data_IF_606124697245
#
_entry.id   IF_606124697245
#
_cell.length_a   1.000
_cell.length_b   1.000
_cell.length_c   1.000
_cell.angle_alpha   90.00
_cell.angle_beta   90.00
_cell.angle_gamma   90.00
#
_symmetry.space_group_name_H-M   'P 1'
#
loop_
_entity.id
_entity.type
_entity.pdbx_description
1 polymer ?
#
# COMPACT_ATOMS: atom_id res chain seq x y z
N UNK A 1 13.47 17.13 45.23
CA UNK A 1 12.89 18.57 45.89
C UNK A 1 11.51 18.43 46.45
N UNK A 2 10.84 18.71 47.76
CA UNK A 2 9.92 18.75 48.61
C UNK A 2 9.22 19.80 48.30
N UNK A 3 7.59 19.99 48.65
CA UNK A 3 6.87 20.80 49.04
C UNK A 3 5.65 20.11 48.62
N UNK A 4 5.27 19.68 49.40
CA UNK A 4 4.15 19.91 50.97
C UNK A 4 3.06 20.70 50.79
N UNK A 5 1.66 19.98 50.85
CA UNK A 5 0.43 20.47 51.04
C UNK A 5 0.18 21.32 52.18
N UNK A 6 -0.82 22.23 52.28
CA UNK A 6 -1.56 22.88 52.92
C UNK A 6 -3.14 22.76 52.82
N UNK A 7 -3.46 22.30 54.20
CA UNK A 7 -4.89 21.98 54.48
C UNK A 7 -5.40 23.27 54.99
N UNK A 8 -6.80 23.99 54.84
CA UNK A 8 -7.23 25.09 55.66
C UNK A 8 -8.40 24.31 56.02
N UNK A 9 -8.61 24.42 57.29
CA UNK A 9 -10.21 24.26 57.94
C UNK A 9 -10.28 25.27 58.90
N UNK A 10 -11.74 25.83 58.79
CA UNK A 10 -12.12 26.64 59.57
C UNK A 10 -13.92 26.17 59.49
N UNK A 11 -14.72 25.78 60.00
CA UNK A 11 -15.55 26.77 61.02
C UNK A 11 -16.73 26.87 60.56
N UNK A 12 -17.75 26.56 61.34
CA UNK A 12 -18.89 26.66 61.96
C UNK A 12 -19.78 27.68 62.61
N UNK A 13 -20.46 28.27 62.05
CA UNK A 13 -21.15 28.57 63.30
C UNK A 13 -23.17 28.07 63.40
N UNK A 14 -23.91 28.38 64.36
CA UNK A 14 -25.03 27.84 64.74
C UNK A 14 -25.94 29.05 65.02
N UNK A 15 -26.97 28.50 64.25
CA UNK A 15 -28.49 28.59 65.17
C UNK A 15 -29.16 29.90 64.44
N UNK A 16 -30.59 30.14 63.89
CA UNK A 16 -31.68 30.12 65.58
C UNK A 16 -32.80 29.52 64.59
N UNK A 17 -33.47 29.27 65.29
CA UNK A 17 -34.95 28.81 64.70
C UNK A 17 -35.81 30.17 64.50
N UNK A 18 -36.83 29.62 63.85
CA UNK A 18 -38.27 30.86 63.66
C UNK A 18 -38.87 30.10 63.19
N UNK A 19 -39.90 29.47 63.67
CA UNK A 19 -41.36 29.01 62.93
C UNK A 19 -42.30 29.89 63.07
N UNK A 20 -42.19 29.91 61.43
CA UNK A 20 -43.69 30.22 61.07
C UNK A 20 -44.75 29.19 59.87
N UNK A 21 -45.67 29.11 60.18
CA UNK A 21 -46.57 28.52 59.73
C UNK A 21 -47.43 29.35 58.59
N UNK A 22 -47.19 28.88 57.38
CA UNK A 22 -48.15 29.56 56.69
C UNK A 22 -48.57 28.61 55.28
N UNK A 23 -49.94 28.14 55.21
CA UNK A 23 -50.82 27.65 54.13
C UNK A 23 -50.65 27.15 52.85
N UNK A 24 -50.58 26.13 52.57
CA UNK A 24 -49.99 25.55 51.07
C UNK A 24 -51.32 25.79 50.38
N UNK A 25 -50.80 26.61 49.30
CA UNK A 25 -51.87 26.12 48.24
C UNK A 25 -50.98 25.04 46.81
N UNK A 26 -51.71 24.47 46.41
CA UNK A 26 -51.00 23.57 45.58
C UNK A 26 -50.93 24.47 44.30
N UNK A 27 -49.64 24.72 43.48
CA UNK A 27 -49.19 25.29 42.20
C UNK A 27 -49.42 23.89 41.49
N UNK A 28 -50.84 23.71 40.78
CA UNK A 28 -50.05 22.98 39.68
C UNK A 28 -49.39 23.59 38.32
N UNK A 29 -48.58 23.18 38.37
CA UNK A 29 -47.02 23.17 37.24
C UNK A 29 -47.97 22.04 36.00
N UNK A 30 -48.47 22.95 35.43
CA UNK A 30 -48.96 22.01 34.03
C UNK A 30 -47.61 22.31 33.09
N UNK A 31 -46.85 20.99 33.18
CA UNK A 31 -46.04 20.95 32.20
C UNK A 31 -46.21 20.51 31.09
N UNK A 32 -45.91 21.49 30.29
CA UNK A 32 -46.39 21.86 28.54
C UNK A 32 -45.14 20.97 28.22
N UNK A 33 -45.37 19.74 27.54
CA UNK A 33 -44.74 19.18 26.73
C UNK A 33 -44.02 19.59 25.82
N UNK A 34 -43.43 20.62 25.50
CA UNK A 34 -43.35 21.09 24.31
C UNK A 34 -42.37 19.85 23.54
N UNK A 35 -43.74 18.98 22.30
CA UNK A 35 -42.83 17.66 21.89
C UNK A 35 -41.73 18.79 20.85
N UNK A 36 -40.75 18.74 21.48
CA UNK A 36 -39.52 18.36 20.75
C UNK A 36 -39.86 18.02 18.90
N UNK A 37 -40.00 18.64 17.86
CA UNK A 37 -40.07 17.59 16.65
C UNK A 37 -39.02 16.66 17.04
N UNK A 38 -38.90 15.67 17.12
CA UNK A 38 -37.71 14.67 16.97
C UNK A 38 -36.61 14.46 16.36
N UNK A 39 -35.55 14.27 16.46
CA UNK A 39 -34.76 14.20 15.27
C UNK A 39 -34.54 12.75 14.34
N UNK A 40 -35.98 11.88 15.00
CA UNK A 40 -36.18 10.76 13.71
C UNK A 40 -36.52 11.28 12.85
N UNK A 41 -37.32 12.36 12.65
CA UNK A 41 -38.47 12.69 11.54
C UNK A 41 -37.18 13.38 10.57
N UNK A 42 -36.09 13.93 10.91
CA UNK A 42 -34.91 14.67 10.11
C UNK A 42 -34.18 13.48 9.72
N UNK A 43 -34.17 12.52 10.04
CA UNK A 43 -32.93 11.57 9.32
C UNK A 43 -33.80 10.96 8.64
N UNK A 44 -35.21 10.59 8.45
CA UNK A 44 -35.80 9.61 7.32
C UNK A 44 -36.45 10.39 6.14
N UNK A 45 -36.22 11.88 5.89
CA UNK A 45 -36.29 12.87 5.41
C UNK A 45 -34.98 13.00 4.84
N UNK A 46 -33.57 13.03 5.18
CA UNK A 46 -32.43 13.23 4.87
C UNK A 46 -32.23 11.51 3.98
N UNK A 47 -32.43 10.74 4.35
CA UNK A 47 -32.60 9.00 3.57
C UNK A 47 -33.18 9.01 2.53
N UNK A 48 -34.63 9.60 2.18
CA UNK A 48 -35.11 9.89 1.26
C UNK A 48 -34.40 10.83 -0.20
N UNK A 49 -34.43 11.46 0.76
CA UNK A 49 -33.25 12.58 -0.33
C UNK A 49 -32.03 11.91 -0.80
N UNK A 50 -31.85 11.31 0.27
CA UNK A 50 -30.36 10.78 -0.81
C UNK A 50 -30.65 9.41 -1.38
N UNK A 51 -31.75 8.94 -0.96
CA UNK A 51 -32.18 8.09 -2.21
C UNK A 51 -32.47 8.44 -3.43
N UNK A 52 -33.44 9.94 -3.32
CA UNK A 52 -33.76 10.27 -4.47
C UNK A 52 -32.65 11.12 -5.12
N UNK A 53 -31.89 11.59 -4.88
CA UNK A 53 -30.16 11.88 -4.65
C UNK A 53 -29.25 10.85 -5.93
N UNK A 54 -29.27 9.66 -5.25
CA UNK A 54 -28.66 8.25 -6.07
C UNK A 54 -29.49 8.30 -7.39
N UNK A 55 -30.76 7.96 -7.20
CA UNK A 55 -31.75 7.91 -8.55
C UNK A 55 -31.65 8.82 -9.50
N UNK A 56 -31.22 10.26 -9.25
CA UNK A 56 -31.13 11.27 -10.19
C UNK A 56 -29.87 11.10 -10.72
N UNK A 57 -28.67 10.82 -10.06
CA UNK A 57 -27.46 10.44 -10.57
C UNK A 57 -27.60 9.09 -11.32
N UNK A 58 -27.81 8.25 -11.39
CA UNK A 58 -27.93 6.92 -11.73
C UNK A 58 -29.15 7.49 -13.29
N UNK A 59 -29.47 7.96 -13.07
CA UNK A 59 -30.03 8.60 -14.53
C UNK A 59 -29.69 9.86 -15.33
N UNK A 60 -28.72 9.76 -14.71
CA UNK A 60 -27.57 11.29 -15.16
C UNK A 60 -28.33 12.48 -15.50
N UNK A 61 -29.44 12.67 -14.52
CA UNK A 61 -30.13 13.69 -14.24
C UNK A 61 -29.21 14.83 -13.35
N UNK A 62 -28.11 15.34 -13.73
CA UNK A 62 -26.81 16.38 -13.10
C UNK A 62 -27.40 17.51 -12.40
N UNK A 63 -28.18 18.27 -12.59
CA UNK A 63 -28.64 19.34 -12.35
C UNK A 63 -29.78 19.03 -10.95
N UNK A 64 -30.73 17.86 -11.46
CA UNK A 64 -31.55 17.46 -10.56
C UNK A 64 -30.76 16.58 -8.55
N UNK A 65 -29.65 15.64 -9.21
CA UNK A 65 -28.63 15.26 -8.23
C UNK A 65 -28.00 16.65 -7.31
N UNK A 66 -27.38 17.87 -8.00
CA UNK A 66 -27.30 18.66 -7.58
C UNK A 66 -28.20 19.24 -6.06
N UNK A 67 -28.87 19.77 -7.11
CA UNK A 67 -29.96 20.73 -6.12
C UNK A 67 -30.45 19.76 -4.83
N UNK A 68 -30.48 18.25 -5.00
CA UNK A 68 -30.74 17.44 -3.87
C UNK A 68 -29.06 17.01 -2.63
N UNK A 69 -28.43 16.61 -3.49
CA UNK A 69 -26.97 16.43 -3.13
C UNK A 69 -26.80 17.64 -1.74
N UNK A 70 -27.06 19.49 -2.26
CA UNK A 70 -26.60 19.84 -1.89
C UNK A 70 -27.78 20.44 -0.49
N UNK A 71 -28.68 19.60 -0.15
CA UNK A 71 -29.78 19.55 0.89
C UNK A 71 -29.38 18.83 2.33
N UNK A 72 -28.28 17.64 1.72
CA UNK A 72 -27.82 16.45 2.06
C UNK A 72 -26.08 16.73 2.98
N UNK A 73 -25.24 17.80 2.62
CA UNK A 73 -24.22 17.99 3.10
C UNK A 73 -24.00 17.79 4.71
N UNK A 74 -24.96 17.31 5.46
CA UNK A 74 -25.07 17.83 7.28
C UNK A 74 -25.04 15.60 7.35
N UNK A 75 -25.77 14.94 6.03
CA UNK A 75 -26.03 13.97 6.10
C UNK A 75 -24.94 12.50 6.02
N UNK A 76 -24.69 12.25 7.01
CA UNK A 76 -23.60 11.33 7.16
C UNK A 76 -23.19 10.08 5.72
N UNK A 77 -24.31 10.10 4.90
CA UNK A 77 -23.55 9.24 3.98
C UNK A 77 -23.69 10.04 2.60
N UNK A 78 -23.40 11.73 2.71
CA UNK A 78 -23.51 12.39 1.67
C UNK A 78 -21.93 12.29 1.25
N UNK A 79 -20.80 11.99 1.73
CA UNK A 79 -19.63 11.67 1.02
C UNK A 79 -19.81 10.71 0.39
N UNK A 80 -20.05 9.52 0.47
CA UNK A 80 -20.64 8.63 -0.95
C UNK A 80 -21.07 8.96 -1.80
N UNK A 81 -21.93 10.01 -1.47
CA UNK A 81 -23.09 10.28 -3.04
C UNK A 81 -21.97 11.36 -3.46
N UNK A 82 -21.24 11.85 -3.11
CA UNK A 82 -20.14 12.77 -3.74
C UNK A 82 -19.15 11.91 -4.45
N UNK A 83 -18.45 11.19 -3.66
CA UNK A 83 -17.55 10.17 -3.96
C UNK A 83 -18.20 9.46 -5.47
N UNK A 84 -19.05 9.10 -5.77
CA UNK A 84 -19.95 8.01 -6.80
C UNK A 84 -20.11 9.20 -8.12
N UNK A 85 -20.01 10.69 -7.62
CA UNK A 85 -20.44 11.65 -8.53
C UNK A 85 -19.06 12.00 -9.05
N UNK A 86 -17.74 12.09 -8.20
CA UNK A 86 -16.83 12.82 -8.97
C UNK A 86 -16.03 11.62 -9.31
N UNK A 87 -15.50 10.19 -9.27
CA UNK A 87 -15.73 9.00 -9.75
C UNK A 87 -16.06 8.61 -11.02
N UNK A 88 -17.23 9.31 -11.06
CA UNK A 88 -17.85 8.98 -12.66
C UNK A 88 -17.68 9.89 -13.37
N UNK A 89 -17.23 10.91 -12.71
CA UNK A 89 -17.09 12.37 -14.13
C UNK A 89 -15.67 12.68 -13.89
N UNK A 90 -14.93 12.11 -13.05
CA UNK A 90 -12.96 12.36 -12.87
C UNK A 90 -12.55 13.24 -14.15
N UNK A 91 -12.96 12.74 -15.47
CA UNK A 91 -12.40 13.40 -16.70
C UNK A 91 -13.03 14.75 -16.70
N UNK A 92 -14.04 15.11 -16.24
CA UNK A 92 -14.50 16.23 -16.41
C UNK A 92 -14.58 17.52 -14.97
N UNK A 93 -14.86 16.80 -14.20
CA UNK A 93 -14.37 17.74 -13.02
C UNK A 93 -13.56 18.20 -12.83
N UNK A 94 -13.50 19.75 -12.05
CA UNK A 94 -12.09 20.33 -11.57
C UNK A 94 -11.47 19.75 -10.95
N UNK A 95 -10.21 20.12 -11.16
CA UNK A 95 -8.90 19.39 -9.92
C UNK A 95 -9.54 19.87 -8.61
N UNK A 96 -9.56 21.19 -8.23
CA UNK A 96 -10.05 21.60 -7.27
C UNK A 96 -11.27 21.24 -6.45
N UNK A 97 -12.36 20.93 -6.95
CA UNK A 97 -13.16 20.00 -6.31
C UNK A 97 -12.92 18.58 -5.92
N UNK A 98 -12.13 17.92 -6.78
CA UNK A 98 -11.84 16.91 -6.16
C UNK A 98 -10.68 16.55 -5.20
N UNK A 99 -9.47 17.92 -5.01
CA UNK A 99 -8.42 18.17 -3.89
C UNK A 99 -9.02 18.09 -2.36
N UNK A 100 -10.40 19.40 -2.88
CA UNK A 100 -11.23 19.72 -1.48
C UNK A 100 -12.13 17.90 -1.07
N UNK A 101 -12.36 17.32 -2.36
CA UNK A 101 -13.27 16.08 -1.53
C UNK A 101 -11.81 15.54 -0.50
N UNK A 102 -10.68 15.09 -1.37
CA UNK A 102 -9.62 14.26 -0.98
C UNK A 102 -9.34 14.95 0.73
N UNK A 103 -8.80 15.87 0.42
CA UNK A 103 -8.75 16.77 1.86
C UNK A 103 -10.03 16.50 3.41
N UNK A 104 -11.10 17.04 3.07
CA UNK A 104 -12.46 16.86 3.62
C UNK A 104 -12.52 15.60 4.03
N UNK A 105 -12.46 14.62 3.61
CA UNK A 105 -12.68 13.10 3.73
C UNK A 105 -11.49 12.33 3.53
N UNK A 106 -10.21 12.48 4.43
CA UNK A 106 -9.05 12.29 4.33
C UNK A 106 -9.37 10.70 4.88
N UNK A 107 -10.09 10.29 5.91
CA UNK A 107 -10.43 9.09 6.39
C UNK A 107 -10.96 8.51 6.16
N UNK A 108 -12.01 8.79 4.85
CA UNK A 108 -12.97 7.72 4.29
C UNK A 108 -12.08 6.69 3.24
N UNK A 109 -12.49 5.65 3.53
CA UNK A 109 -11.83 4.25 2.45
C UNK A 109 -11.83 4.98 1.05
N UNK A 110 -13.36 5.25 0.56
CA UNK A 110 -13.56 5.39 -0.56
C UNK A 110 -12.45 7.10 -1.02
N UNK A 111 -11.65 7.65 -0.30
CA UNK A 111 -10.87 8.73 -0.80
C UNK A 111 -9.42 8.17 -1.69
N UNK A 112 -8.82 7.31 -1.02
CA UNK A 112 -8.01 6.33 -1.57
C UNK A 112 -8.10 6.17 -3.15
N UNK A 113 -9.42 5.66 -3.32
CA UNK A 113 -10.20 4.70 -4.49
C UNK A 113 -10.59 6.32 -5.34
N UNK A 114 -10.65 7.30 -5.24
CA UNK A 114 -11.10 8.14 -5.82
C UNK A 114 -10.06 8.86 -6.30
N UNK A 115 -8.76 9.08 -5.53
CA UNK A 115 -7.56 9.30 -5.37
C UNK A 115 -6.74 8.93 -6.54
N UNK A 116 -6.97 7.55 -6.78
CA UNK A 116 -6.14 6.51 -7.32
C UNK A 116 -6.10 6.93 -8.89
N UNK A 117 -7.73 7.03 -9.08
CA UNK A 117 -8.49 7.13 -10.41
C UNK A 117 -8.37 8.46 -10.56
N UNK A 118 -7.86 9.63 -10.22
CA UNK A 118 -7.91 10.67 -10.53
C UNK A 118 -6.07 11.07 -10.96
N UNK A 119 -5.42 10.34 -10.46
CA UNK A 119 -3.88 10.22 -10.17
C UNK A 119 -3.96 9.97 -11.90
N UNK A 120 -4.47 8.81 -12.41
CA UNK A 120 -4.68 8.03 -13.62
C UNK A 120 -4.79 9.10 -14.76
N UNK A 121 -5.53 10.18 -14.37
CA UNK A 121 -6.48 11.54 -14.83
C UNK A 121 -5.28 12.25 -15.81
N UNK A 122 -4.74 12.84 -14.23
CA UNK A 122 -3.60 14.02 -14.69
C UNK A 122 -1.88 12.87 -14.95
N UNK A 123 -2.10 11.72 -15.20
CA UNK A 123 -1.21 10.83 -15.91
C UNK A 123 -1.48 11.34 -17.62
N UNK A 124 -2.19 10.84 -17.93
CA UNK A 124 -2.73 10.97 -19.26
C UNK A 124 -2.98 12.77 -19.75
N UNK A 125 -3.37 13.25 -18.68
CA UNK A 125 -3.13 14.98 -18.89
C UNK A 125 -1.55 15.29 -18.89
N UNK A 126 -1.16 14.69 -18.89
CA UNK A 126 0.78 14.85 -18.37
C UNK A 126 0.67 16.25 -17.32
N UNK A 127 -0.60 16.05 -16.58
CA UNK A 127 0.02 17.28 -15.34
C UNK A 127 0.59 16.81 -14.04
N UNK A 128 1.89 16.81 -14.34
CA UNK A 128 3.13 15.97 -13.66
C UNK A 128 3.15 16.79 -11.96
N UNK A 129 2.94 18.11 -12.15
CA UNK A 129 3.24 19.06 -10.71
C UNK A 129 2.07 18.86 -10.02
N UNK A 130 0.85 18.59 -10.56
CA UNK A 130 -0.57 18.47 -9.48
C UNK A 130 -0.56 16.97 -9.63
N UNK A 131 -0.11 16.27 -10.03
CA UNK A 131 0.46 14.39 -9.93
C UNK A 131 1.00 14.15 -8.61
N UNK A 132 2.59 14.45 -8.65
CA UNK A 132 3.35 15.02 -7.25
C UNK A 132 2.48 15.28 -5.98
N UNK A 133 2.14 16.17 -6.45
CA UNK A 133 1.40 16.98 -5.18
C UNK A 133 0.55 16.27 -4.36
N UNK A 134 0.01 15.45 -5.27
CA UNK A 134 -1.21 14.14 -4.53
C UNK A 134 -0.64 12.96 -4.69
N UNK A 135 0.18 12.23 -4.84
CA UNK A 135 0.77 11.59 -4.77
C UNK A 135 0.89 10.61 -3.23
N UNK A 136 0.93 10.07 -3.29
CA UNK A 136 0.56 9.31 -1.86
C UNK A 136 1.66 7.45 -1.95
N UNK A 137 2.50 7.64 -1.20
CA UNK A 137 3.22 6.19 -1.72
C UNK A 137 2.25 4.94 -2.20
N UNK A 138 2.72 4.54 -2.84
CA UNK A 138 1.52 3.25 -3.68
C UNK A 138 2.39 1.70 -3.78
N UNK A 139 1.73 0.94 -3.64
CA UNK A 139 2.51 -0.75 -3.72
C UNK A 139 2.00 -1.47 -5.59
N UNK A 140 1.25 -0.34 -5.68
CA UNK A 140 1.37 -0.72 -7.50
C UNK A 140 2.75 -0.36 -7.96
N UNK A 141 3.91 -0.93 -8.83
CA UNK A 141 4.54 -0.34 -9.57
C UNK A 141 4.49 0.08 -10.59
N UNK A 142 2.88 -0.05 -11.42
CA UNK A 142 3.00 1.53 -12.29
C UNK A 142 3.05 2.56 -12.10
N UNK A 143 2.29 2.73 -10.72
CA UNK A 143 2.18 4.22 -9.70
C UNK A 143 3.50 5.28 -9.57
N UNK A 144 4.70 3.75 -9.40
CA UNK A 144 5.54 3.91 -8.35
C UNK A 144 6.51 4.46 -9.54
N UNK A 145 6.53 4.06 -10.60
CA UNK A 145 7.40 4.48 -11.94
C UNK A 145 6.45 5.67 -12.59
N UNK A 146 5.45 5.95 -12.99
CA UNK A 146 4.96 7.41 -13.12
C UNK A 146 5.11 8.10 -12.34
N UNK A 147 5.79 8.09 -11.24
CA UNK A 147 5.98 8.83 -9.78
C UNK A 147 7.73 9.10 -10.54
N UNK A 148 8.10 8.34 -10.64
CA UNK A 148 9.46 8.60 -11.15
C UNK A 148 9.61 9.41 -12.59
N UNK A 149 8.33 9.20 -13.72
CA UNK A 149 8.52 9.76 -14.46
C UNK A 149 8.12 11.27 -14.70
N UNK A 150 7.38 11.41 -14.00
CA UNK A 150 7.17 12.73 -13.33
C UNK A 150 7.94 13.53 -12.66
N UNK A 151 8.45 12.88 -11.61
CA UNK A 151 10.25 13.67 -10.66
C UNK A 151 11.03 14.08 -12.47
N UNK A 152 11.46 13.34 -13.51
CA UNK A 152 11.93 13.40 -14.49
C UNK A 152 11.35 14.58 -15.16
N UNK A 153 10.17 14.70 -15.58
CA UNK A 153 9.83 15.44 -16.37
C UNK A 153 10.03 17.19 -15.84
N UNK A 154 9.58 17.09 -14.34
CA UNK A 154 10.14 18.22 -13.29
C UNK A 154 11.67 18.87 -13.40
N UNK A 155 12.54 17.81 -13.60
CA UNK A 155 13.99 17.93 -13.43
C UNK A 155 14.45 17.77 -12.12
N UNK A 156 13.17 16.78 -10.83
CA UNK A 156 13.44 17.02 -9.78
C UNK A 156 14.33 15.82 -9.14
N UNK A 157 15.42 15.87 -9.14
CA UNK A 157 16.56 14.86 -9.37
C UNK A 157 17.05 14.65 -8.03
N UNK A 158 16.68 14.81 -7.33
CA UNK A 158 17.00 14.69 -5.53
C UNK A 158 17.03 13.18 -5.21
N UNK A 159 17.82 12.77 -4.70
CA UNK A 159 17.60 11.05 -4.61
C UNK A 159 16.89 10.16 -5.59
N UNK A 160 16.56 10.79 -7.01
CA UNK A 160 15.71 10.14 -8.15
C UNK A 160 16.72 8.90 -8.50
N UNK A 161 18.14 8.60 -8.45
CA UNK A 161 18.66 7.34 -8.93
C UNK A 161 18.51 6.64 -8.02
N UNK A 162 18.81 6.98 -6.61
CA UNK A 162 18.65 5.89 -6.24
C UNK A 162 16.69 5.28 -5.63
N UNK A 163 15.36 5.88 -5.79
CA UNK A 163 14.51 5.58 -5.87
C UNK A 163 13.81 4.48 -7.19
N UNK A 164 15.14 5.11 -8.21
CA UNK A 164 15.15 4.41 -9.62
C UNK A 164 15.94 3.00 -8.67
N UNK A 165 16.68 2.93 -8.35
CA UNK A 165 17.64 1.86 -8.56
C UNK A 165 16.98 0.95 -7.16
N UNK A 166 15.96 0.95 -6.03
CA UNK A 166 15.26 0.88 -5.25
C UNK A 166 14.11 0.20 -5.56
N UNK A 167 13.36 0.94 -6.79
CA UNK A 167 12.17 0.06 -7.71
C UNK A 167 12.57 -1.22 -8.45
N UNK A 168 13.96 -0.58 -9.37
CA UNK A 168 15.11 -1.88 -10.37
C UNK A 168 15.18 -3.22 -9.73
N UNK A 169 15.55 -3.10 -7.96
CA UNK A 169 16.08 -3.99 -7.65
C UNK A 169 15.02 -4.98 -6.96
N UNK A 170 14.36 -5.64 -8.05
CA UNK A 170 13.17 -6.52 -7.67
C UNK A 170 13.89 -7.90 -7.94
N UNK A 171 13.34 -8.89 -7.88
CA UNK A 171 13.07 -10.35 -8.46
C UNK A 171 11.78 -10.71 -9.18
N UNK A 172 11.35 -9.37 -9.29
CA UNK A 172 9.98 -9.56 -10.22
C UNK A 172 10.26 -8.45 -11.81
N UNK A 173 9.54 -9.08 -12.44
CA UNK A 173 9.29 -8.08 -14.00
C UNK A 173 8.59 -7.09 -13.72
N UNK A 174 9.16 -6.29 -14.61
CA UNK A 174 8.10 -4.63 -14.35
C UNK A 174 7.53 -4.35 -15.48
N UNK A 175 6.39 -3.38 -14.98
CA UNK A 175 5.76 -2.67 -16.39
C UNK A 175 6.54 -1.63 -17.29
N UNK A 176 5.89 -1.64 -18.45
CA UNK A 176 6.84 -0.91 -19.79
C UNK A 176 6.84 0.37 -19.34
N UNK A 177 6.03 1.02 -18.36
CA UNK A 177 5.97 2.89 -17.68
C UNK A 177 7.46 2.83 -16.49
N UNK A 178 8.58 2.01 -16.62
CA UNK A 178 9.55 1.86 -15.71
C UNK A 178 10.24 2.05 -16.62
N UNK A 179 10.04 1.67 -17.91
CA UNK A 179 11.41 1.33 -18.81
C UNK A 179 12.00 2.63 -19.23
N UNK A 180 11.77 3.91 -19.12
CA UNK A 180 12.36 4.98 -19.17
C UNK A 180 12.98 5.31 -17.62
N UNK A 181 12.80 5.60 -17.02
CA UNK A 181 13.37 5.65 -15.44
C UNK A 181 14.78 4.33 -15.28
N UNK A 182 14.53 3.30 -16.07
CA UNK A 182 15.28 1.98 -16.04
C UNK A 182 16.46 2.57 -16.67
N UNK A 183 16.17 2.62 -18.09
CA UNK A 183 17.24 3.81 -18.96
C UNK A 183 18.05 4.86 -18.78
N UNK A 184 17.65 5.80 -17.57
CA UNK A 184 18.59 6.96 -17.11
C UNK A 184 19.34 6.12 -15.89
N UNK A 185 18.73 5.01 -15.00
CA UNK A 185 19.84 4.32 -14.14
C UNK A 185 20.73 3.65 -15.05
N UNK A 186 20.51 2.55 -16.19
CA UNK A 186 21.87 2.18 -17.28
C UNK A 186 22.63 3.05 -17.42
N UNK A 187 22.16 4.56 -17.92
CA UNK A 187 22.96 6.06 -18.26
C UNK A 187 23.97 6.23 -17.01
N UNK A 188 23.24 6.07 -16.03
CA UNK A 188 24.09 6.68 -14.81
C UNK A 188 25.39 5.81 -14.48
N UNK A 189 25.42 4.68 -15.19
CA UNK A 189 26.88 3.64 -14.93
C UNK A 189 26.38 2.93 -13.76
N UNK A 190 25.72 3.26 -12.73
CA UNK A 190 25.20 2.94 -11.51
C UNK A 190 24.95 1.05 -11.45
N UNK A 191 24.71 0.75 -12.72
CA UNK A 191 24.34 -0.89 -12.82
C UNK A 191 25.62 -1.61 -12.89
N UNK A 192 26.59 -1.73 -11.50
CA UNK A 192 27.58 -2.72 -12.05
C UNK A 192 26.65 -4.22 -12.33
N UNK A 193 28.01 -5.03 -12.00
CA UNK A 193 27.72 -6.67 -12.03
C UNK A 193 27.04 -7.27 -11.17
N UNK A 194 27.35 -6.86 -9.83
CA UNK A 194 27.32 -7.28 -8.42
C UNK A 194 25.78 -6.56 -8.31
N UNK A 195 25.15 -5.26 -8.86
CA UNK A 195 23.53 -5.10 -8.96
C UNK A 195 22.86 -6.24 -9.29
N UNK A 196 23.39 -6.37 -11.05
CA UNK A 196 22.74 -7.45 -11.79
C UNK A 196 22.72 -8.44 -11.40
N UNK A 197 23.82 -9.16 -10.58
CA UNK A 197 23.85 -10.41 -10.11
C UNK A 197 22.62 -10.28 -8.59
N UNK A 198 22.41 -9.60 -7.93
CA UNK A 198 21.67 -9.54 -6.78
C UNK A 198 20.27 -9.42 -7.37
N UNK A 199 19.89 -8.71 -8.51
CA UNK A 199 18.59 -8.81 -9.05
C UNK A 199 18.55 -10.16 -9.37
N UNK A 200 19.21 -10.86 -10.65
CA UNK A 200 19.00 -12.37 -10.90
C UNK A 200 19.36 -13.08 -9.93
N UNK A 201 19.78 -13.26 -8.67
CA UNK A 201 19.38 -13.76 -7.62
C UNK A 201 18.01 -14.03 -7.04
N UNK A 202 17.56 -12.58 -6.75
CA UNK A 202 16.21 -12.50 -6.68
C UNK A 202 14.94 -12.67 -7.80
N UNK A 203 15.22 -13.04 -9.14
CA UNK A 203 14.69 -13.16 -10.24
C UNK A 203 14.41 -14.77 -9.60
N UNK A 204 15.52 -15.35 -9.53
CA UNK A 204 15.40 -16.99 -9.29
C UNK A 204 14.44 -17.96 -8.13
N UNK A 205 15.15 -17.16 -7.13
CA UNK A 205 14.16 -17.03 -5.79
C UNK A 205 12.77 -16.94 -6.16
N UNK A 206 12.58 -15.87 -6.52
CA UNK A 206 10.51 -15.47 -7.07
C UNK A 206 10.38 -16.75 -8.19
N UNK A 207 11.51 -17.51 -8.50
CA UNK A 207 10.91 -18.24 -9.75
C UNK A 207 10.32 -18.12 -11.53
N UNK A 208 11.07 -16.44 -11.47
CA UNK A 208 10.89 -15.48 -12.64
C UNK A 208 12.14 -15.55 -13.50
N UNK A 209 12.08 -17.07 -14.52
CA UNK A 209 13.22 -17.42 -15.05
C UNK A 209 13.35 -16.65 -16.04
N UNK A 210 12.37 -16.19 -16.84
CA UNK A 210 12.56 -15.34 -17.79
C UNK A 210 13.04 -14.00 -18.03
N UNK A 211 13.17 -13.31 -16.39
CA UNK A 211 14.06 -12.26 -16.26
C UNK A 211 14.95 -12.73 -16.08
N UNK A 212 15.55 -13.91 -14.89
CA UNK A 212 16.63 -14.00 -14.68
C UNK A 212 17.66 -14.43 -15.57
N UNK A 213 16.69 -14.70 -16.72
CA UNK A 213 17.27 -15.38 -18.14
C UNK A 213 17.56 -13.89 -19.37
N UNK A 214 17.18 -13.07 -19.02
CA UNK A 214 17.08 -11.49 -19.50
C UNK A 214 18.58 -11.34 -18.88
N UNK A 215 18.62 -10.98 -17.70
CA UNK A 215 19.58 -10.21 -16.72
C UNK A 215 21.10 -11.43 -16.70
N UNK A 216 20.81 -12.67 -17.33
CA UNK A 216 21.79 -13.50 -17.35
C UNK A 216 22.35 -12.63 -18.37
N UNK A 217 22.37 -12.17 -19.34
CA UNK A 217 23.24 -11.73 -20.44
C UNK A 217 24.02 -10.57 -20.21
N UNK A 218 23.71 -10.00 -19.07
CA UNK A 218 24.26 -8.67 -18.68
C UNK A 218 25.50 -8.71 -17.88
N UNK A 219 25.45 -10.10 -17.22
CA UNK A 219 26.72 -10.64 -16.30
C UNK A 219 28.06 -10.58 -17.11
N UNK A 220 28.67 -9.98 -16.57
CA UNK A 220 30.51 -10.69 -16.69
C UNK A 220 30.38 -12.26 -16.91
N UNK A 221 31.33 -12.42 -17.75
CA UNK A 221 31.81 -14.26 -18.03
C UNK A 221 32.07 -14.49 -17.07
N UNK A 222 32.46 -14.66 -15.64
CA UNK A 222 32.13 -15.66 -14.46
C UNK A 222 30.49 -15.53 -13.95
N UNK A 223 30.23 -14.48 -13.64
CA UNK A 223 29.06 -14.79 -13.42
C UNK A 223 27.91 -15.03 -14.42
N UNK A 224 28.23 -15.20 -15.77
CA UNK A 224 27.32 -15.46 -16.74
C UNK A 224 27.10 -17.09 -16.53
N UNK A 225 28.38 -17.80 -15.84
CA UNK A 225 28.70 -19.44 -16.52
C UNK A 225 27.81 -19.91 -14.87
N UNK A 226 27.65 -18.64 -13.57
CA UNK A 226 27.08 -19.30 -12.50
C UNK A 226 25.53 -18.91 -12.63
N UNK A 227 25.13 -18.56 -13.86
CA UNK A 227 23.76 -17.93 -13.79
C UNK A 227 23.03 -18.85 -14.88
N UNK A 228 23.96 -19.01 -15.46
CA UNK A 228 23.36 -20.33 -17.00
C UNK A 228 23.58 -21.74 -15.67
N UNK A 229 24.40 -22.39 -15.28
CA UNK A 229 23.70 -23.47 -13.92
C UNK A 229 22.63 -23.48 -13.31
N UNK A 230 22.40 -22.22 -12.54
CA UNK A 230 21.04 -21.75 -11.63
C UNK A 230 20.06 -22.04 -12.84
N UNK A 231 19.96 -21.37 -13.66
CA UNK A 231 18.92 -21.79 -14.85
C UNK A 231 19.05 -23.12 -14.84
N UNK A 232 19.85 -24.15 -15.02
CA UNK A 232 19.45 -25.44 -14.98
C UNK A 232 19.15 -26.30 -14.68
N UNK A 233 19.89 -25.98 -13.27
CA UNK A 233 19.32 -26.73 -12.26
C UNK A 233 18.00 -26.51 -11.46
N UNK A 234 17.29 -25.13 -11.70
CA UNK A 234 16.01 -24.86 -11.71
C UNK A 234 15.11 -25.29 -12.73
N UNK A 235 15.46 -25.44 -13.77
CA UNK A 235 14.72 -26.39 -14.98
C UNK A 235 14.50 -28.08 -14.71
N UNK A 236 15.56 -28.64 -14.24
CA UNK A 236 15.53 -29.86 -14.17
C UNK A 236 16.89 -30.15 -13.23
N UNK A 237 15.97 -29.83 -11.80
CA UNK A 237 16.56 -30.09 -10.55
C UNK A 237 17.13 -31.60 -10.46
N UNK A 238 16.40 -32.92 -10.61
CA UNK A 238 16.54 -34.16 -10.38
C UNK A 238 18.08 -34.17 -11.50
N UNK A 239 18.08 -33.87 -12.50
CA UNK A 239 19.40 -34.15 -13.35
C UNK A 239 20.66 -33.16 -13.14
N UNK A 240 20.02 -31.84 -12.73
CA UNK A 240 21.10 -31.01 -12.48
C UNK A 240 21.69 -30.64 -11.12
N UNK A 241 21.37 -31.03 -9.72
CA UNK A 241 22.18 -31.44 -9.07
C UNK A 241 22.28 -32.57 -8.24
N UNK A 242 22.67 -33.92 -9.42
CA UNK A 242 23.42 -34.92 -8.79
C UNK A 242 25.10 -34.85 -9.08
N UNK A 243 25.29 -33.79 -10.23
CA UNK A 243 26.82 -33.25 -10.58
C UNK A 243 26.60 -32.41 -10.70
N UNK A 244 26.51 -30.71 -9.33
CA UNK A 244 26.50 -29.64 -10.21
C UNK A 244 27.83 -29.43 -10.73
N UNK A 245 29.10 -29.78 -10.43
CA UNK A 245 30.08 -29.22 -11.00
C UNK A 245 30.42 -27.31 -10.76
N UNK A 246 30.56 -26.79 -9.64
CA UNK A 246 30.66 -25.99 -8.84
C UNK A 246 31.71 -26.23 -8.21
N UNK A 247 32.59 -24.71 -7.97
CA UNK A 247 33.32 -25.03 -6.53
C UNK A 247 32.64 -24.62 -5.54
N UNK A 248 33.05 -25.37 -3.86
CA UNK A 248 32.63 -25.10 -3.43
C UNK A 248 32.54 -23.02 -2.46
N UNK A 249 31.43 -22.49 -2.31
CA UNK A 249 31.31 -21.34 -1.96
C UNK A 249 30.39 -21.01 -1.55
N UNK A 250 29.84 -20.05 -1.46
CA UNK A 250 28.42 -19.88 -1.07
C UNK A 250 27.84 -19.65 -1.75
N UNK A 251 27.66 -18.67 -2.77
CA UNK A 251 26.94 -18.87 -3.99
C UNK A 251 26.67 -19.76 -4.79
N UNK A 252 27.86 -21.01 -4.78
CA UNK A 252 27.16 -22.48 -5.43
C UNK A 252 26.24 -23.00 -4.33
N UNK A 253 26.28 -23.16 -2.81
CA UNK A 253 25.61 -23.24 -1.80
C UNK A 253 24.73 -23.23 -1.96
N UNK A 254 24.25 -21.94 -2.18
CA UNK A 254 22.96 -21.23 -2.60
C UNK A 254 22.16 -22.05 -3.76
N UNK A 255 22.93 -22.03 -4.90
CA UNK A 255 22.26 -22.33 -6.09
C UNK A 255 21.98 -24.40 -6.40
N UNK A 256 22.84 -24.79 -5.36
CA UNK A 256 22.31 -26.19 -4.98
C UNK A 256 21.35 -26.05 -4.06
N UNK A 257 21.22 -25.06 -3.09
CA UNK A 257 20.09 -25.50 -1.89
C UNK A 257 18.86 -24.92 -3.22
N UNK A 258 18.78 -24.03 -3.97
CA UNK A 258 17.64 -23.59 -4.38
C UNK A 258 17.22 -24.97 -5.57
N UNK A 259 18.23 -25.58 -5.68
CA UNK A 259 17.91 -26.63 -6.40
C UNK A 259 17.46 -28.32 -5.69
N UNK A 260 17.88 -28.11 -4.56
CA UNK A 260 17.43 -29.55 -3.72
C UNK A 260 15.34 -28.95 -3.33
N UNK A 261 15.19 -27.64 -2.81
CA UNK A 261 14.38 -27.01 -2.60
C UNK A 261 13.43 -27.42 -3.68
N UNK A 262 13.75 -27.45 -5.24
CA UNK A 262 12.92 -27.49 -6.52
C UNK A 262 12.74 -28.95 -6.65
N UNK A 263 13.84 -29.60 -6.03
CA UNK A 263 13.54 -30.97 -6.09
C UNK A 263 12.27 -31.54 -4.98
N UNK A 264 12.32 -31.06 -3.76
CA UNK A 264 11.79 -30.93 -3.07
C UNK A 264 9.85 -31.30 -3.03
N UNK A 265 9.63 -30.06 -4.46
CA UNK A 265 8.29 -29.75 -4.21
C UNK A 265 7.57 -31.34 -5.38
N UNK A 266 8.68 -32.20 -5.64
CA UNK A 266 8.14 -32.98 -6.70
C UNK A 266 8.08 -34.02 -5.93
N UNK A 267 9.16 -34.56 -5.24
CA UNK A 267 10.09 -35.73 -4.93
C UNK A 267 11.20 -35.27 -3.67
N UNK A 268 10.68 -35.44 -2.29
CA UNK A 268 10.66 -34.86 -0.70
C UNK A 268 12.06 -36.25 -0.47
N UNK A 269 11.50 -37.57 -0.32
CA UNK A 269 12.46 -37.98 -0.34
C UNK A 269 13.88 -38.06 -1.13
N UNK A 270 13.31 -37.72 -2.97
CA UNK A 270 14.98 -38.04 -3.71
C UNK A 270 15.48 -36.51 -3.01
N UNK A 271 15.36 -35.52 -2.55
CA UNK A 271 15.79 -34.39 -1.98
C UNK A 271 16.58 -34.49 -0.93
N UNK A 272 15.63 -35.10 -0.14
CA UNK A 272 17.21 -35.75 0.98
C UNK A 272 17.89 -36.44 1.21
N UNK A 273 17.95 -37.29 0.14
CA UNK A 273 18.80 -38.82 -0.28
C UNK A 273 20.07 -37.37 -1.44
N UNK A 274 19.34 -36.51 -2.54
CA UNK A 274 20.53 -35.92 -2.62
C UNK A 274 21.08 -34.42 -1.94
N UNK A 275 20.61 -34.39 -1.08
CA UNK A 275 21.24 -33.36 0.27
C UNK A 275 22.30 -34.28 0.80
N UNK A 276 21.97 -35.00 1.55
CA UNK A 276 23.00 -35.81 1.96
C UNK A 276 24.77 -36.41 1.43
N UNK A 277 24.12 -36.37 -0.02
CA UNK A 277 25.14 -36.95 -0.84
C UNK A 277 26.01 -35.84 -1.41
N UNK A 278 25.27 -34.54 -1.00
CA UNK A 278 26.10 -33.28 -1.36
C UNK A 278 26.90 -32.68 -0.26
N UNK A 279 26.17 -32.63 0.97
CA UNK A 279 27.13 -32.94 2.16
C UNK A 279 28.50 -32.94 2.31
N UNK A 280 28.62 -33.99 1.53
CA UNK A 280 30.16 -34.59 1.51
C UNK A 280 30.77 -33.90 0.66
N UNK A 281 30.45 -33.00 0.11
CA UNK A 281 31.18 -32.10 -1.58
C UNK A 281 31.48 -30.80 -0.66
N UNK A 282 30.47 -30.33 -0.06
CA UNK A 282 29.86 -29.08 -0.06
C UNK A 282 29.66 -29.19 1.01
N UNK A 283 30.50 -27.69 2.08
CA UNK A 283 30.45 -27.22 3.25
C UNK A 283 29.37 -26.51 3.98
N UNK A 284 28.55 -26.74 3.65
CA UNK A 284 27.17 -26.27 4.01
C UNK A 284 26.68 -25.97 5.55
N UNK A 285 26.75 -24.77 5.64
CA UNK A 285 26.94 -24.31 7.05
C UNK A 285 25.37 -24.73 8.16
N UNK A 286 25.41 -25.13 9.17
CA UNK A 286 24.50 -25.44 10.23
C UNK A 286 23.33 -24.66 9.91
N UNK A 287 23.34 -23.08 9.84
CA UNK A 287 22.27 -22.39 9.12
C UNK A 287 21.72 -22.90 7.58
N UNK A 288 22.76 -23.49 6.72
CA UNK A 288 21.96 -23.47 5.27
C UNK A 288 21.29 -24.65 5.08
N UNK A 289 22.04 -25.70 6.37
CA UNK A 289 21.02 -26.73 6.42
C UNK A 289 19.69 -26.81 7.35
N UNK A 290 20.01 -26.18 8.18
CA UNK A 290 18.36 -25.95 9.01
C UNK A 290 17.15 -25.33 7.67
N UNK A 291 17.84 -23.90 7.29
CA UNK A 291 17.10 -24.01 6.43
C UNK A 291 16.34 -24.82 5.44
N UNK A 292 17.02 -25.39 4.15
CA UNK A 292 16.62 -26.68 3.73
C UNK A 292 15.96 -27.65 4.20
N UNK A 293 15.96 -27.95 5.39
CA UNK A 293 15.89 -28.75 6.49
C UNK A 293 14.06 -28.65 6.45
N UNK A 294 13.75 -27.32 6.93
CA UNK A 294 12.79 -26.50 7.39
C UNK A 294 11.69 -26.54 5.94
N UNK A 295 12.14 -26.76 4.87
CA UNK A 295 11.18 -26.36 3.85
C UNK A 295 11.31 -27.94 3.02
N UNK A 296 11.99 -28.99 3.47
CA UNK A 296 11.70 -30.45 3.10
C UNK A 296 10.60 -30.74 3.65
#
# INVERSE_FOLDING_TARGET
MKLTLSFRKAQGNRFTKNKQLWTSIPLLFLFIFAATPTHANTIDLQRKDYLAAKKAFELRQYKKFGRIANTLKDYPLYPYLRYNYLRKRVWKEKNSDIIYFLDRYSDLPVTNKLRNSWLKVLIRRKHWQTFLDNYIKHSDPVMQCYQLHARMKLNKKEFLLEDIRSIWLTGKSLPSQCDRPFELLYKSGLVTNELVWERFRLSMQNNEVSLATYLSRRLNPESKVLARKWIQIHKNPYKHTRKPNLADNETSREIISHGILKLAKRNPEKAVKRLESLKIKYLFTSSEIAEIERML
#
